data_IF_277814434025
#
_entry.id   IF_277814434025
#
_cell.length_a   1.000
_cell.length_b   1.000
_cell.length_c   1.000
_cell.angle_alpha   90.00
_cell.angle_beta   90.00
_cell.angle_gamma   90.00
#
_symmetry.space_group_name_H-M   'P 1'
#
loop_
_entity.id
_entity.type
_entity.pdbx_description
1 polymer ?
#
# COMPACT_ATOMS: atom_id res chain seq x y z
N UNK A 1 2.20 1.61 -4.33
CA UNK A 1 1.42 1.30 -5.15
C UNK A 1 1.72 2.40 -6.30
N UNK A 2 1.56 1.68 -7.58
CA UNK A 2 1.49 2.87 -8.84
C UNK A 2 -0.37 2.76 -9.30
N UNK A 3 -0.69 3.93 -9.12
CA UNK A 3 -1.99 4.37 -9.80
C UNK A 3 -2.25 4.83 -11.19
N UNK A 4 -3.12 3.68 -11.89
CA UNK A 4 -3.20 4.59 -13.30
C UNK A 4 -4.50 5.32 -13.32
N UNK A 5 -4.44 6.22 -13.69
CA UNK A 5 -6.46 6.89 -13.75
C UNK A 5 -6.81 7.29 -15.38
N UNK A 6 -7.79 6.25 -15.24
CA UNK A 6 -8.78 7.10 -16.59
C UNK A 6 -10.16 7.76 -16.17
N UNK A 7 -9.85 9.13 -16.38
CA UNK A 7 -11.74 9.84 -16.66
C UNK A 7 -11.97 9.92 -18.09
N UNK A 8 -13.37 9.24 -17.95
CA UNK A 8 -14.28 9.87 -19.15
C UNK A 8 -15.22 10.87 -18.73
N UNK A 9 -15.50 12.17 -19.49
CA UNK A 9 -16.01 13.04 -19.38
C UNK A 9 -16.78 13.87 -20.80
N UNK A 10 -16.88 15.26 -20.54
CA UNK A 10 -17.81 15.99 -21.74
C UNK A 10 -16.53 15.91 -22.61
N UNK A 11 -15.37 16.27 -22.29
CA UNK A 11 -14.08 15.85 -23.33
C UNK A 11 -13.57 14.79 -24.09
N UNK A 12 -14.36 13.41 -23.32
CA UNK A 12 -14.42 12.13 -23.79
C UNK A 12 -13.19 11.60 -22.84
N UNK A 13 -12.71 10.22 -23.53
CA UNK A 13 -12.13 9.42 -22.32
C UNK A 13 -10.26 9.81 -22.46
N UNK A 14 -9.80 10.25 -21.46
CA UNK A 14 -8.57 10.25 -21.24
C UNK A 14 -7.88 10.13 -20.18
N UNK A 15 -6.39 10.12 -19.79
CA UNK A 15 -5.67 9.86 -19.28
C UNK A 15 -6.05 11.17 -17.68
N UNK A 16 -6.23 10.83 -16.38
CA UNK A 16 -6.61 11.43 -15.33
C UNK A 16 -5.58 11.78 -15.10
N UNK A 17 -4.76 12.77 -15.76
CA UNK A 17 -3.61 13.57 -15.36
C UNK A 17 -3.33 15.28 -15.96
N UNK A 18 -4.79 16.01 -16.19
CA UNK A 18 -4.85 17.23 -16.30
C UNK A 18 -5.04 18.00 -14.79
N UNK A 19 -4.36 18.85 -15.23
CA UNK A 19 -4.83 20.01 -13.91
C UNK A 19 -6.36 19.87 -13.36
N UNK A 20 -7.11 19.43 -13.82
CA UNK A 20 -8.13 19.26 -13.14
C UNK A 20 -8.67 18.14 -12.30
N UNK A 21 -7.55 16.90 -12.32
CA UNK A 21 -7.66 15.76 -11.46
C UNK A 21 -6.38 16.27 -10.14
N UNK A 22 -6.00 17.78 -10.57
CA UNK A 22 -4.23 17.88 -9.30
C UNK A 22 -4.97 17.71 -8.07
N UNK A 23 -6.05 18.23 -7.71
CA UNK A 23 -7.01 18.24 -6.35
C UNK A 23 -6.50 17.10 -6.14
N UNK A 24 -7.43 16.07 -6.76
CA UNK A 24 -7.56 14.37 -6.60
C UNK A 24 -6.42 13.57 -6.55
N UNK A 25 -5.23 14.25 -6.91
CA UNK A 25 -4.04 13.29 -6.84
C UNK A 25 -3.58 14.04 -5.60
N UNK A 26 -3.66 15.26 -5.02
CA UNK A 26 -3.12 15.35 -3.88
C UNK A 26 -3.56 14.90 -2.70
N UNK A 27 -4.92 14.97 -2.44
CA UNK A 27 -5.62 14.07 -1.56
C UNK A 27 -5.48 12.57 -1.73
N UNK A 28 -5.43 12.12 -2.43
CA UNK A 28 -4.99 10.56 -2.63
C UNK A 28 -3.68 9.75 -2.45
N UNK A 29 -2.48 11.03 -2.56
CA UNK A 29 -1.43 10.84 -2.35
C UNK A 29 -1.41 10.81 -0.45
N UNK A 30 -1.38 12.43 -0.15
CA UNK A 30 -1.85 12.68 1.28
C UNK A 30 -2.62 11.18 2.12
N UNK A 31 -3.60 10.66 1.50
CA UNK A 31 -4.65 9.76 1.96
C UNK A 31 -3.46 8.62 2.48
N UNK A 32 -2.43 8.09 1.19
CA UNK A 32 -1.97 6.85 1.36
C UNK A 32 -0.69 7.18 2.08
N UNK A 33 -0.21 8.35 2.03
CA UNK A 33 0.88 8.66 2.59
C UNK A 33 0.52 8.75 4.20
N UNK A 34 -0.53 8.81 4.65
CA UNK A 34 -1.10 8.70 6.42
C UNK A 34 -1.01 7.64 6.64
N UNK A 35 -1.29 6.10 6.38
CA UNK A 35 -0.84 5.22 6.37
C UNK A 35 0.21 4.56 5.80
N UNK A 36 1.40 5.43 5.52
CA UNK A 36 2.58 5.33 5.77
C UNK A 36 2.63 4.02 4.12
N UNK A 37 1.53 4.62 3.27
CA UNK A 37 1.77 3.95 1.87
C UNK A 37 2.48 4.61 0.91
N UNK A 38 3.56 4.44 -0.10
CA UNK A 38 3.61 5.41 -1.08
C UNK A 38 3.05 5.40 -2.01
N UNK A 39 2.05 6.28 -2.66
CA UNK A 39 1.48 6.01 -4.32
C UNK A 39 2.35 7.17 -4.83
N UNK A 40 2.21 6.17 -6.18
CA UNK A 40 3.26 6.97 -7.15
C UNK A 40 1.84 7.20 -8.69
N UNK A 41 2.50 8.18 -8.92
CA UNK A 41 1.36 8.31 -10.79
C UNK A 41 2.33 7.56 -11.85
N UNK A 42 2.27 7.51 -12.72
CA UNK A 42 2.64 7.04 -13.86
C UNK A 42 3.76 8.52 -14.99
N UNK A 43 4.12 8.72 -15.61
CA UNK A 43 4.65 9.71 -16.47
C UNK A 43 3.48 10.09 -17.42
N UNK A 44 2.78 9.47 -17.69
CA UNK A 44 1.79 9.21 -19.07
C UNK A 44 2.94 9.94 -20.33
N UNK A 45 3.96 9.41 -20.30
CA UNK A 45 4.81 9.64 -21.56
C UNK A 45 4.78 9.19 -22.55
N UNK A 46 5.14 9.44 -23.88
CA UNK A 46 5.28 8.15 -25.12
C UNK A 46 5.76 7.14 -24.95
N UNK A 47 6.61 6.49 -24.11
CA UNK A 47 6.71 5.63 -23.36
C UNK A 47 5.87 4.36 -22.59
N UNK A 48 4.64 5.37 -21.89
CA UNK A 48 3.78 4.90 -21.13
C UNK A 48 2.49 4.54 -22.69
N UNK A 49 2.39 5.68 -23.62
CA UNK A 49 1.33 5.86 -24.36
C UNK A 49 1.48 4.79 -25.38
N UNK A 50 2.84 4.24 -25.79
CA UNK A 50 2.91 2.86 -26.58
C UNK A 50 2.22 1.59 -26.10
N UNK A 51 2.68 1.44 -24.58
CA UNK A 51 1.32 0.30 -23.99
C UNK A 51 0.33 0.59 -23.41
N UNK A 52 -0.18 2.13 -22.85
CA UNK A 52 -1.80 2.11 -22.32
C UNK A 52 -2.06 2.87 -22.79
N UNK A 53 -3.29 3.00 -23.35
CA UNK A 53 -3.84 4.14 -23.83
C UNK A 53 -4.96 4.33 -22.94
N UNK A 54 -5.78 5.16 -22.37
CA UNK A 54 -7.16 5.16 -21.60
C UNK A 54 -8.10 4.15 -22.48
N UNK A 55 -8.14 3.73 -23.19
CA UNK A 55 -9.08 2.76 -23.45
C UNK A 55 -8.70 1.13 -22.63
N UNK A 56 -7.13 1.17 -22.94
CA UNK A 56 -6.55 0.00 -22.17
C UNK A 56 -6.66 -0.22 -20.68
N UNK A 57 -6.87 0.84 -20.31
CA UNK A 57 -7.26 0.93 -18.81
C UNK A 57 -8.83 0.87 -18.10
N UNK A 58 -9.42 1.45 -19.30
CA UNK A 58 -11.25 1.40 -19.30
C UNK A 58 -11.47 -0.26 -19.40
N UNK A 59 -10.63 -0.90 -20.58
CA UNK A 59 -11.04 -2.67 -20.84
C UNK A 59 -10.44 -3.19 -19.65
N UNK A 60 -10.06 -2.58 -19.06
CA UNK A 60 -9.17 -3.66 -18.04
C UNK A 60 -8.75 -4.49 -18.42
N UNK A 61 -7.31 -4.03 -19.97
CA UNK A 61 -6.56 -5.45 -20.06
C UNK A 61 -4.91 -4.78 -19.61
N UNK A 62 -5.45 -5.89 -18.32
CA UNK A 62 -3.97 -5.85 -17.64
C UNK A 62 -2.87 -6.26 -17.55
N UNK A 63 -2.40 -6.66 -19.24
CA UNK A 63 -1.46 -7.39 -19.81
C UNK A 63 -0.35 -6.09 -20.30
N UNK A 64 -0.84 -5.23 -20.69
CA UNK A 64 -0.12 -3.95 -21.20
C UNK A 64 -0.10 -3.01 -19.94
N UNK A 65 -0.99 -2.73 -18.95
CA UNK A 65 -0.36 -2.31 -17.87
C UNK A 65 0.43 -2.67 -17.29
N UNK A 66 0.28 -3.84 -16.61
CA UNK A 66 1.28 -4.42 -15.64
C UNK A 66 2.96 -4.20 -16.60
N UNK A 67 2.84 -4.40 -17.93
CA UNK A 67 4.47 -4.23 -18.54
C UNK A 67 4.63 -2.67 -18.25
N UNK A 68 3.73 -1.73 -18.68
CA UNK A 68 3.87 -0.16 -18.66
C UNK A 68 4.44 -0.56 -17.30
N UNK A 69 4.13 -0.58 -16.25
CA UNK A 69 4.41 -0.55 -14.30
C UNK A 69 5.55 -1.04 -14.46
N UNK A 70 6.23 -2.46 -14.68
CA UNK A 70 7.48 -2.93 -14.81
C UNK A 70 8.78 -1.60 -14.70
N UNK A 71 8.61 -0.66 -15.23
CA UNK A 71 9.85 0.53 -15.38
C UNK A 71 9.47 1.61 -14.35
N UNK A 72 8.58 1.21 -13.40
CA UNK A 72 8.32 2.15 -12.25
C UNK A 72 8.65 1.54 -11.26
N UNK A 73 9.20 -0.26 -11.32
CA UNK A 73 9.10 -0.88 -10.41
C UNK A 73 8.25 -1.49 -8.91
N UNK A 74 7.06 -1.74 -9.47
CA UNK A 74 6.04 -1.59 -8.83
C UNK A 74 5.03 -3.12 -9.28
N UNK A 75 4.83 -3.71 -8.24
CA UNK A 75 3.98 -4.86 -8.61
C UNK A 75 2.32 -4.72 -7.93
N UNK A 76 2.39 -3.40 -7.05
CA UNK A 76 0.97 -3.68 -6.52
C UNK A 76 0.34 -1.90 -7.37
N UNK A 77 -0.44 -2.28 -8.35
CA UNK A 77 -1.36 -1.59 -8.85
C UNK A 77 -2.72 -1.13 -8.85
N UNK A 78 -3.10 -0.05 -8.78
CA UNK A 78 -4.96 0.76 -8.27
C UNK A 78 -4.61 1.08 -9.92
N UNK A 79 -5.90 0.89 -10.07
CA UNK A 79 -6.77 1.39 -11.10
C UNK A 79 -7.59 2.16 -11.18
N UNK A 80 -7.76 3.65 -11.34
CA UNK A 80 -8.90 4.38 -10.89
C UNK A 80 -9.69 4.26 -12.52
N UNK A 81 -11.32 4.30 -12.86
CA UNK A 81 -11.37 4.51 -13.91
C UNK A 81 -13.24 5.06 -13.68
N UNK A 82 -12.99 6.29 -13.95
CA UNK A 82 -14.06 7.45 -13.01
C UNK A 82 -14.80 7.65 -14.51
N UNK A 83 -15.98 8.18 -14.04
CA UNK A 83 -17.03 9.17 -15.18
C UNK A 83 -17.34 10.16 -14.65
N UNK A 84 -16.48 11.72 -14.89
CA UNK A 84 -17.11 12.97 -14.36
C UNK A 84 -17.60 13.42 -14.85
N UNK A 85 -19.45 13.51 -14.38
CA UNK A 85 -20.58 14.38 -14.40
C UNK A 85 -20.70 15.53 -14.24
N UNK A 86 -21.31 16.56 -14.98
CA UNK A 86 -21.70 18.19 -14.80
C UNK A 86 -21.59 18.51 -13.74
N UNK A 87 -22.22 17.56 -12.70
CA UNK A 87 -22.74 18.41 -11.25
C UNK A 87 -21.48 18.37 -10.47
N UNK A 88 -20.31 17.74 -10.85
CA UNK A 88 -18.94 17.90 -10.09
C UNK A 88 -18.74 16.39 -9.61
N UNK A 89 -19.93 15.46 -9.40
CA UNK A 89 -19.58 14.13 -8.99
C UNK A 89 -18.53 13.09 -9.99
N UNK A 90 -18.26 12.22 -9.34
CA UNK A 90 -17.68 10.81 -9.63
C UNK A 90 -18.95 9.93 -9.75
N UNK A 91 -18.55 8.89 -10.55
CA UNK A 91 -18.84 7.34 -10.71
C UNK A 91 -18.02 6.95 -11.41
N UNK A 92 -17.77 5.85 -10.57
CA UNK A 92 -17.04 4.26 -11.20
C UNK A 92 -16.27 3.15 -10.73
N UNK A 93 -15.49 3.18 -10.79
CA UNK A 93 -14.74 1.96 -10.01
C UNK A 93 -12.98 2.28 -9.32
N UNK A 94 -12.54 1.73 -8.34
CA UNK A 94 -11.56 1.51 -7.87
C UNK A 94 -10.99 -0.30 -8.25
N UNK A 95 -10.09 -0.64 -8.84
CA UNK A 95 -9.43 -2.16 -9.35
C UNK A 95 -8.37 -2.16 -8.33
N UNK A 96 -7.84 -2.71 -7.47
CA UNK A 96 -6.59 -3.55 -7.27
C UNK A 96 -6.09 -4.23 -7.92
N UNK A 97 -4.87 -4.67 -8.21
CA UNK A 97 -3.93 -5.82 -8.98
C UNK A 97 -2.65 -6.30 -7.79
N UNK A 98 -2.64 -7.13 -7.76
CA UNK A 98 -0.83 -7.56 -7.61
C UNK A 98 -0.83 -8.85 -8.33
N UNK A 99 0.18 -10.23 -8.00
CA UNK A 99 0.60 -10.98 -8.10
C UNK A 99 -0.50 -12.29 -7.63
N UNK A 100 -1.41 -12.18 -6.79
CA UNK A 100 -2.42 -12.57 -5.87
C UNK A 100 -3.86 -12.83 -7.18
N UNK A 101 -3.90 -11.78 -7.78
CA UNK A 101 -5.18 -11.53 -8.87
C UNK A 101 -5.55 -9.94 -9.06
N UNK A 102 -6.65 -9.97 -9.09
CA UNK A 102 -7.15 -8.39 -8.97
C UNK A 102 -9.11 -8.95 -8.12
N UNK A 103 -9.03 -7.07 -7.35
CA UNK A 103 -10.36 -7.13 -6.63
C UNK A 103 -10.39 -5.78 -7.25
N UNK A 104 -12.12 -5.51 -7.21
CA UNK A 104 -12.45 -3.81 -7.59
C UNK A 104 -13.84 -3.95 -6.52
N UNK A 105 -13.84 -1.82 -6.84
CA UNK A 105 -14.98 -1.73 -5.86
C UNK A 105 -15.47 -0.49 -6.25
N UNK A 106 -16.70 -0.40 -6.58
CA UNK A 106 -17.77 0.79 -7.43
C UNK A 106 -17.77 1.80 -6.12
N UNK A 107 -17.59 3.07 -6.93
CA UNK A 107 -17.35 4.29 -5.95
C UNK A 107 -18.83 5.04 -6.73
N UNK A 108 -19.69 5.42 -6.16
CA UNK A 108 -20.34 7.02 -6.32
C UNK A 108 -19.94 7.85 -5.17
N UNK A 109 -19.75 9.19 -5.41
CA UNK A 109 -18.93 10.03 -4.94
C UNK A 109 -19.25 11.64 -5.45
N UNK A 110 -19.73 12.46 -4.53
CA UNK A 110 -19.84 14.08 -4.71
C UNK A 110 -19.03 14.90 -4.04
N UNK A 111 -17.34 13.91 -3.31
CA UNK A 111 -16.34 14.64 -2.72
C UNK A 111 -15.28 13.85 -3.26
N UNK A 112 -14.49 14.81 -2.96
CA UNK A 112 -12.77 13.51 -2.92
C UNK A 112 -12.80 12.81 -1.73
N UNK A 113 -13.44 12.93 -0.64
CA UNK A 113 -13.29 11.95 0.36
C UNK A 113 -13.83 10.37 0.34
N UNK A 114 -14.84 10.98 -0.51
CA UNK A 114 -15.96 9.38 -0.41
C UNK A 114 -15.66 8.93 -1.93
N UNK A 115 -14.69 9.59 -2.85
CA UNK A 115 -14.32 9.14 -3.86
C UNK A 115 -13.11 7.84 -3.79
N UNK A 116 -12.22 8.43 -2.81
CA UNK A 116 -10.89 8.13 -2.36
C UNK A 116 -11.10 6.96 -1.22
N UNK A 117 -11.88 6.96 -0.23
CA UNK A 117 -11.87 5.85 0.77
C UNK A 117 -11.98 4.61 0.69
N UNK A 118 -13.06 4.26 -0.99
CA UNK A 118 -13.35 2.71 -1.28
C UNK A 118 -11.95 2.40 -1.60
N UNK A 119 -10.90 3.28 -2.68
CA UNK A 119 -9.76 2.70 -3.09
C UNK A 119 -8.75 2.49 -2.32
N UNK A 120 -8.57 3.11 -1.53
CA UNK A 120 -7.95 3.51 -0.19
C UNK A 120 -8.03 2.24 1.29
N UNK A 121 -9.20 1.74 1.40
CA UNK A 121 -9.59 0.50 2.05
C UNK A 121 -9.19 -0.56 0.77
N UNK A 122 -9.84 -0.31 -0.21
CA UNK A 122 -9.52 -1.90 -1.10
C UNK A 122 -7.84 -1.95 -1.11
N UNK A 123 -7.28 -1.36 -1.64
CA UNK A 123 -5.54 -1.20 -1.64
C UNK A 123 -5.10 -1.66 -0.10
N UNK A 124 -5.37 -0.91 0.70
CA UNK A 124 -4.42 -2.05 2.05
C UNK A 124 -5.64 -2.54 2.41
N UNK A 125 -6.70 -3.03 2.51
CA UNK A 125 -7.17 -4.36 2.79
C UNK A 125 -6.18 -5.56 2.14
N UNK A 126 -6.08 -5.69 0.89
CA UNK A 126 -5.61 -6.58 -0.03
C UNK A 126 -3.97 -6.69 0.29
N UNK A 127 -3.33 -5.57 0.69
CA UNK A 127 -1.84 -5.21 1.33
C UNK A 127 -1.77 -6.01 2.16
N UNK A 128 -2.92 -5.51 3.36
CA UNK A 128 -2.59 -6.59 4.56
C UNK A 128 -3.12 -8.23 4.72
N UNK A 129 -3.76 -8.16 3.86
CA UNK A 129 -4.09 -10.14 3.58
C UNK A 129 -2.93 -10.61 2.74
N UNK A 130 -1.95 -9.75 2.09
CA UNK A 130 -0.80 -10.15 1.13
C UNK A 130 0.71 -10.16 2.86
N UNK A 131 0.56 -9.34 3.35
CA UNK A 131 1.69 -8.95 4.34
C UNK A 131 1.04 -9.34 6.08
N UNK A 132 0.03 -9.47 5.95
CA UNK A 132 -0.27 -10.30 7.06
C UNK A 132 -0.01 -11.56 7.58
N UNK A 133 1.31 -11.26 8.58
CA UNK A 133 1.74 -12.56 9.08
C UNK A 133 0.09 -13.66 9.57
N UNK A 134 -0.11 -14.60 9.05
CA UNK A 134 -0.86 -15.32 9.31
C UNK A 134 -1.11 -15.89 10.59
N UNK A 135 -1.59 -15.56 11.41
CA UNK A 135 -1.68 -15.73 13.26
C UNK A 135 -2.68 -17.03 13.18
N UNK A 136 -1.87 -17.99 12.71
CA UNK A 136 -2.42 -19.13 12.31
C UNK A 136 -2.17 -19.91 13.80
N UNK A 137 -3.30 -20.19 14.46
CA UNK A 137 -3.30 -21.00 15.83
C UNK A 137 -2.75 -21.59 15.93
N UNK A 138 -1.93 -23.04 14.98
CA UNK A 138 -1.35 -24.04 15.00
C UNK A 138 0.58 -24.07 15.06
N UNK A 139 0.82 -23.12 15.19
CA UNK A 139 2.12 -23.29 15.23
C UNK A 139 2.97 -23.24 16.51
N UNK A 140 3.66 -23.68 17.08
CA UNK A 140 4.63 -24.10 18.29
C UNK A 140 5.23 -22.49 18.33
N UNK A 141 4.99 -22.26 19.70
CA UNK A 141 5.44 -20.83 20.32
C UNK A 141 7.02 -21.07 19.88
N UNK A 142 7.32 -20.14 18.42
CA UNK A 142 9.04 -20.27 18.85
C UNK A 142 9.48 -19.18 19.41
N UNK A 143 10.59 -19.48 20.18
CA UNK A 143 11.00 -18.73 21.01
C UNK A 143 12.70 -17.88 19.78
N UNK A 144 12.27 -16.61 20.01
CA UNK A 144 13.76 -15.65 19.05
C UNK A 144 14.62 -15.57 19.72
N UNK A 145 15.87 -15.48 19.37
CA UNK A 145 16.77 -14.45 20.67
C UNK A 145 17.48 -13.50 19.68
N UNK A 146 17.41 -12.18 19.71
CA UNK A 146 17.52 -11.24 19.22
C UNK A 146 18.85 -10.07 19.79
N UNK A 147 19.78 -10.35 19.42
CA UNK A 147 21.04 -9.64 19.86
C UNK A 147 20.93 -8.17 19.43
N UNK A 148 21.41 -6.89 19.91
CA UNK A 148 21.12 -5.47 19.63
C UNK A 148 22.36 -4.68 20.54
N UNK A 149 23.15 -4.52 19.21
CA UNK A 149 24.42 -4.09 19.97
C UNK A 149 24.45 -2.16 19.80
N UNK A 150 25.15 -1.49 20.90
CA UNK A 150 25.13 -0.41 20.92
C UNK A 150 24.26 0.47 21.60
N UNK A 151 23.41 -0.53 22.59
CA UNK A 151 23.05 -0.07 23.92
C UNK A 151 24.03 0.21 25.13
N UNK A 152 24.09 1.53 24.79
CA UNK A 152 25.29 2.09 25.91
C UNK A 152 24.56 2.96 26.96
N UNK A 153 23.01 3.13 27.12
CA UNK A 153 22.72 4.25 27.83
C UNK A 153 21.45 3.54 28.42
N UNK A 154 20.95 3.67 29.42
CA UNK A 154 19.72 3.43 30.26
C UNK A 154 18.84 3.75 29.45
N UNK A 155 18.50 4.99 28.31
CA UNK A 155 17.79 5.72 27.86
C UNK A 155 17.57 4.75 26.04
N UNK A 156 19.03 4.34 25.59
CA UNK A 156 18.86 3.33 24.87
C UNK A 156 17.85 2.33 24.86
N UNK A 157 18.60 1.17 26.23
CA UNK A 157 17.76 0.27 26.71
C UNK A 157 16.00 0.55 26.67
N UNK A 158 15.97 1.46 27.08
CA UNK A 158 14.51 2.05 26.90
C UNK A 158 13.48 2.21 26.03
N UNK A 159 14.25 2.75 25.07
CA UNK A 159 13.51 2.89 23.93
C UNK A 159 13.46 1.41 23.04
N UNK A 160 14.46 0.67 22.96
CA UNK A 160 14.86 -0.58 22.24
C UNK A 160 13.74 -1.48 22.69
N UNK A 161 13.67 -1.77 24.29
CA UNK A 161 12.71 -1.93 24.95
C UNK A 161 11.17 -1.77 24.52
N UNK A 162 11.00 -0.75 24.80
CA UNK A 162 9.57 0.00 24.17
C UNK A 162 8.96 -0.07 22.73
N UNK A 163 9.97 -0.53 21.25
CA UNK A 163 10.36 -0.26 20.62
C UNK A 163 9.72 -1.27 19.65
N UNK A 164 10.36 -2.52 20.50
CA UNK A 164 10.03 -4.09 20.39
C UNK A 164 8.70 -4.75 20.86
N UNK A 165 8.38 -3.97 22.48
CA UNK A 165 7.04 -4.52 23.19
C UNK A 165 6.10 -3.60 22.23
N UNK A 166 5.99 -2.65 21.27
CA UNK A 166 5.22 -2.31 20.44
C UNK A 166 5.10 -2.91 19.24
N UNK A 167 5.66 -3.97 19.10
CA UNK A 167 5.77 -4.72 17.52
C UNK A 167 4.19 -5.98 17.85
N UNK A 168 2.93 -5.61 17.11
CA UNK A 168 2.14 -5.92 17.37
C UNK A 168 1.50 -7.55 17.20
N UNK A 169 3.21 -8.67 16.82
CA UNK A 169 2.89 -9.47 16.25
C UNK A 169 3.80 -10.36 17.31
N UNK A 170 4.16 -9.54 18.21
CA UNK A 170 4.90 -10.57 19.36
C UNK A 170 3.62 -10.61 20.64
N UNK A 171 3.86 -11.49 21.21
CA UNK A 171 3.01 -11.75 22.52
C UNK A 171 3.62 -11.50 23.81
N UNK A 172 5.16 -11.72 23.35
CA UNK A 172 6.17 -11.40 25.12
C UNK A 172 7.69 -10.98 24.48
N UNK A 173 8.07 -10.05 24.86
CA UNK A 173 9.68 -9.49 24.72
C UNK A 173 10.51 -9.42 26.12
N UNK A 174 11.43 -10.15 26.39
CA UNK A 174 11.40 -9.47 27.74
C UNK A 174 13.49 -9.54 27.39
N UNK A 175 13.99 -8.83 28.23
CA UNK A 175 15.36 -8.80 27.66
C UNK A 175 16.03 -9.91 29.18
N UNK A 176 16.89 -11.10 28.93
CA UNK A 176 17.44 -11.90 28.86
C UNK A 176 18.70 -11.51 29.59
N UNK A 177 19.52 -10.63 29.03
CA UNK A 177 21.13 -10.90 29.29
C UNK A 177 21.44 -9.33 28.20
N UNK A 178 22.48 -8.25 29.49
CA UNK A 178 23.19 -6.92 28.81
C UNK A 178 24.66 -7.43 29.12
N UNK A 179 25.50 -7.84 27.90
CA UNK A 179 26.72 -7.76 28.22
C UNK A 179 27.12 -6.65 27.63
N UNK A 180 28.48 -5.29 28.18
CA UNK A 180 28.87 -4.51 27.63
C UNK A 180 27.65 -4.05 26.41
N UNK A 181 28.05 -3.00 26.01
CA UNK A 181 26.93 -2.73 24.85
C UNK A 181 26.16 -3.36 24.05
N UNK A 182 25.93 -4.77 24.53
CA UNK A 182 25.16 -5.80 23.64
C UNK A 182 24.03 -6.33 24.36
N UNK A 183 22.52 -5.89 24.05
CA UNK A 183 21.34 -6.43 25.09
C UNK A 183 21.22 -7.81 24.24
N UNK A 184 20.76 -9.04 24.93
CA UNK A 184 20.30 -9.87 24.48
C UNK A 184 18.60 -9.89 24.94
N UNK A 185 17.96 -10.09 24.10
CA UNK A 185 16.24 -10.12 24.48
C UNK A 185 15.60 -11.08 23.70
N UNK A 186 14.76 -11.75 24.24
CA UNK A 186 13.74 -13.41 24.35
C UNK A 186 12.69 -12.95 23.32
N UNK A 187 12.50 -13.34 22.07
CA UNK A 187 10.81 -12.75 21.63
C UNK A 187 10.38 -13.62 21.77
N UNK A 188 9.19 -14.20 22.14
CA UNK A 188 7.91 -15.08 22.02
C UNK A 188 6.26 -14.15 20.83
N UNK A 189 6.72 -14.85 19.51
CA UNK A 189 5.47 -14.00 18.79
C UNK A 189 4.73 -15.88 18.17
N UNK A 190 3.37 -15.06 17.36
CA UNK A 190 2.77 -16.26 16.42
C UNK A 190 3.52 -15.70 15.40
N UNK A 191 4.15 -16.43 14.26
CA UNK A 191 5.01 -16.16 12.96
C UNK A 191 5.91 -17.03 13.25
N UNK A 192 6.34 -17.25 11.79
CA UNK A 192 7.57 -17.49 11.35
C UNK A 192 8.99 -16.34 11.79
N UNK A 193 10.16 -17.06 12.08
CA UNK A 193 11.00 -16.39 12.18
C UNK A 193 11.87 -15.44 10.98
N UNK A 194 11.32 -16.38 10.34
CA UNK A 194 12.01 -15.52 8.50
C UNK A 194 11.47 -14.99 8.20
N UNK A 195 10.17 -13.89 9.29
CA UNK A 195 8.98 -12.91 8.54
C UNK A 195 9.88 -11.18 9.84
N UNK A 196 10.42 -12.05 10.49
CA UNK A 196 10.73 -10.45 11.35
C UNK A 196 12.27 -10.09 10.61
#
# INVERSE_FOLDING_TARGET
ILLWLVVDDRMGRRFGNTPAEETLWVDLSDSFDALGVKLRRPLYDLSDSVLVSPKTLWDRDFGPIVEASERYGMTHLLVGRLIGLSNGRYIGEWIYRDSSGEQSVSVQADSSEALIAPGLSLAMGEMRRQYAVSLTTQGTQETLKVRIRNVISLEDFMAVTQSIAAIQTLEHARPIAVQGDTLTMELTGIGDAETL
#
